data_IF_783879722126
#
_entry.id   IF_783879722126
#
_cell.length_a   1.000
_cell.length_b   1.000
_cell.length_c   1.000
_cell.angle_alpha   90.00
_cell.angle_beta   90.00
_cell.angle_gamma   90.00
#
_symmetry.space_group_name_H-M   'P 1'
#
loop_
_entity.id
_entity.type
_entity.pdbx_description
1 polymer ?
#
# COMPACT_ATOMS: atom_id res chain seq x y z
N UNK A 1 -18.65 26.02 -10.77
CA UNK A 1 -17.99 25.97 -11.13
C UNK A 1 -17.46 26.88 -11.74
N UNK A 2 -17.99 28.12 -11.83
CA UNK A 2 -16.93 29.89 -11.55
C UNK A 2 -15.66 29.39 -11.01
N UNK A 3 -15.64 29.21 -9.73
CA UNK A 3 -14.72 28.80 -9.07
C UNK A 3 -13.54 28.15 -9.46
N UNK A 4 -13.72 26.54 -10.06
CA UNK A 4 -12.72 26.15 -10.94
C UNK A 4 -12.01 26.84 -12.21
N UNK A 5 -12.85 27.05 -13.10
CA UNK A 5 -12.74 28.20 -14.20
C UNK A 5 -11.67 29.54 -13.81
N UNK A 6 -11.56 29.80 -12.19
CA UNK A 6 -10.77 30.81 -12.04
C UNK A 6 -9.56 30.04 -11.80
N UNK A 7 -9.73 29.12 -11.12
CA UNK A 7 -8.71 28.68 -10.54
C UNK A 7 -7.89 27.93 -12.21
N UNK A 8 -8.60 27.52 -12.90
CA UNK A 8 -7.64 27.04 -14.35
C UNK A 8 -7.21 28.19 -14.80
N UNK A 9 -7.71 29.72 -14.93
CA UNK A 9 -6.73 30.48 -15.41
C UNK A 9 -5.87 31.37 -14.62
N UNK A 10 -6.27 30.87 -13.03
CA UNK A 10 -4.34 31.51 -12.37
C UNK A 10 -3.54 30.59 -12.92
N UNK A 11 -3.75 29.24 -12.88
CA UNK A 11 -2.77 28.26 -13.20
C UNK A 11 -2.53 28.68 -14.60
N UNK A 12 -3.19 29.04 -15.27
CA UNK A 12 -2.32 29.39 -17.12
C UNK A 12 -1.54 30.76 -16.94
N UNK A 13 -2.40 31.32 -16.15
CA UNK A 13 -1.15 32.81 -15.93
C UNK A 13 0.03 32.46 -15.06
N UNK A 14 0.71 31.51 -14.90
CA UNK A 14 1.29 30.88 -14.17
C UNK A 14 2.31 30.95 -15.01
N UNK A 15 1.86 30.75 -16.46
CA UNK A 15 3.27 29.60 -17.69
C UNK A 15 3.37 31.15 -18.58
N UNK A 16 2.80 32.11 -18.27
CA UNK A 16 2.94 33.19 -19.01
C UNK A 16 3.33 34.62 -18.66
N UNK A 17 4.20 34.92 -17.64
CA UNK A 17 3.95 36.07 -16.60
C UNK A 17 4.99 37.48 -17.43
N UNK A 18 6.07 36.57 -18.04
CA UNK A 18 6.73 37.69 -18.78
C UNK A 18 6.38 38.70 -19.16
N UNK A 19 5.65 38.27 -20.21
CA UNK A 19 4.80 38.94 -21.66
C UNK A 19 3.63 40.24 -20.68
N UNK A 20 3.29 39.89 -19.82
CA UNK A 20 2.20 40.35 -18.95
C UNK A 20 3.01 41.81 -18.10
N UNK A 21 3.71 41.43 -17.58
CA UNK A 21 4.19 42.37 -16.54
C UNK A 21 5.22 42.98 -17.50
N UNK A 22 5.45 42.91 -19.03
CA UNK A 22 5.53 44.16 -19.55
C UNK A 22 4.62 44.93 -19.92
N UNK A 23 3.35 44.33 -20.22
CA UNK A 23 2.15 44.87 -20.94
C UNK A 23 1.68 46.29 -19.69
N UNK A 24 2.28 45.71 -18.19
CA UNK A 24 1.66 46.46 -17.45
C UNK A 24 2.47 47.31 -17.07
N UNK A 25 4.17 47.32 -17.07
CA UNK A 25 4.76 48.01 -16.87
C UNK A 25 4.94 49.14 -18.16
N UNK A 26 4.52 48.71 -19.26
CA UNK A 26 4.34 49.97 -20.67
C UNK A 26 2.78 50.70 -19.76
N UNK A 27 1.53 50.12 -19.92
CA UNK A 27 0.82 50.78 -19.24
C UNK A 27 0.79 51.82 -18.22
N UNK A 28 1.84 51.38 -17.10
CA UNK A 28 2.20 52.75 -16.18
C UNK A 28 3.19 53.61 -16.88
N UNK A 29 4.02 53.29 -17.53
CA UNK A 29 5.52 54.20 -18.01
C UNK A 29 3.71 55.69 -18.95
N UNK A 30 2.94 55.17 -19.70
CA UNK A 30 1.84 55.66 -20.36
C UNK A 30 1.30 56.33 -19.37
N UNK A 31 0.80 56.12 -18.03
CA UNK A 31 0.38 56.89 -17.65
C UNK A 31 0.93 57.89 -16.62
N UNK A 32 2.28 57.78 -16.58
CA UNK A 32 2.99 58.65 -15.97
C UNK A 32 3.17 60.14 -17.05
N UNK A 33 3.50 59.69 -18.23
CA UNK A 33 4.04 60.27 -19.47
C UNK A 33 2.52 61.62 -19.33
N UNK A 34 1.35 60.81 -19.95
CA UNK A 34 0.13 61.69 -19.47
C UNK A 34 -0.45 62.66 -18.50
N UNK A 35 0.65 62.20 -17.38
CA UNK A 35 0.30 63.32 -16.07
C UNK A 35 1.55 64.25 -16.40
N UNK A 36 2.48 63.81 -16.78
CA UNK A 36 3.44 64.93 -17.03
C UNK A 36 3.40 66.16 -18.36
N UNK A 37 1.99 65.83 -19.19
CA UNK A 37 1.41 66.46 -20.58
C UNK A 37 0.42 67.60 -19.90
N UNK A 38 -0.11 66.75 -18.78
CA UNK A 38 -1.54 67.58 -17.93
C UNK A 38 -0.98 68.11 -17.24
N UNK A 39 0.13 68.47 -16.41
CA UNK A 39 0.46 68.91 -15.74
C UNK A 39 1.74 70.68 -16.50
N UNK A 40 2.20 69.75 -17.98
CA UNK A 40 2.74 71.11 -18.93
C UNK A 40 1.85 71.62 -18.95
N UNK A 41 0.44 71.44 -19.70
CA UNK A 41 -0.55 72.36 -20.29
C UNK A 41 -0.83 72.97 -18.64
N UNK A 42 -0.92 72.76 -17.47
CA UNK A 42 -1.16 73.48 -16.61
C UNK A 42 0.28 74.83 -16.17
N UNK A 43 1.27 74.52 -17.32
CA UNK A 43 1.80 75.49 -16.66
C UNK A 43 2.86 75.28 -16.10
N UNK A 44 3.63 74.45 -16.07
CA UNK A 44 4.38 73.40 -15.09
C UNK A 44 5.60 73.42 -15.79
N UNK A 45 6.61 73.95 -15.09
CA UNK A 45 8.18 73.47 -16.07
C UNK A 45 8.10 71.91 -16.04
N UNK A 46 8.76 71.41 -16.60
CA UNK A 46 9.21 70.04 -17.23
C UNK A 46 9.89 68.92 -16.59
N UNK A 47 10.97 69.59 -15.56
CA UNK A 47 10.82 69.50 -14.16
C UNK A 47 10.17 69.27 -13.09
N UNK A 48 9.59 70.20 -13.01
CA UNK A 48 8.33 69.98 -11.86
C UNK A 48 7.29 68.89 -11.85
N UNK A 49 6.75 68.86 -13.59
CA UNK A 49 5.57 68.02 -13.68
C UNK A 49 6.22 66.58 -13.73
N UNK A 50 7.72 66.38 -14.28
CA UNK A 50 8.48 64.71 -14.28
C UNK A 50 7.84 64.54 -12.12
N UNK A 51 8.44 65.40 -11.41
CA UNK A 51 8.85 64.94 -10.22
C UNK A 51 6.96 64.84 -9.63
N UNK A 52 5.82 66.02 -10.29
CA UNK A 52 4.76 65.57 -9.46
C UNK A 52 4.16 64.82 -10.03
N UNK A 53 4.24 64.24 -10.82
CA UNK A 53 3.34 63.00 -12.09
C UNK A 53 4.22 61.68 -11.38
N UNK A 54 5.64 61.58 -11.09
CA UNK A 54 6.02 60.59 -9.99
C UNK A 54 5.62 60.43 -8.57
N UNK A 55 5.21 61.56 -7.80
CA UNK A 55 4.63 61.81 -6.44
C UNK A 55 3.36 61.39 -6.71
N UNK A 56 2.49 61.98 -7.64
CA UNK A 56 0.84 60.96 -7.57
C UNK A 56 0.79 59.65 -7.63
N UNK A 57 1.83 59.06 -8.60
CA UNK A 57 1.94 57.49 -8.84
C UNK A 57 2.26 57.37 -7.75
N UNK A 58 2.72 57.51 -6.44
CA UNK A 58 2.97 56.70 -5.53
C UNK A 58 3.87 55.50 -5.63
N UNK A 59 4.88 55.17 -5.87
CA UNK A 59 5.47 54.26 -5.45
C UNK A 59 5.40 52.98 -6.64
N UNK A 60 5.92 53.28 -8.08
CA UNK A 60 5.61 52.81 -9.15
C UNK A 60 6.09 51.21 -8.78
N UNK A 61 6.32 50.73 -8.11
CA UNK A 61 7.34 49.01 -7.42
C UNK A 61 6.31 48.38 -6.85
N UNK A 62 6.26 49.71 -5.73
CA UNK A 62 5.26 49.16 -4.44
C UNK A 62 3.55 48.94 -5.52
N UNK A 63 3.04 49.19 -6.38
CA UNK A 63 2.13 48.93 -6.82
C UNK A 63 2.05 48.05 -8.27
N UNK A 64 2.93 47.63 -8.84
CA UNK A 64 3.85 46.08 -9.50
C UNK A 64 4.02 45.33 -8.85
N UNK A 65 4.45 45.17 -7.05
CA UNK A 65 4.44 44.08 -6.17
C UNK A 65 3.28 43.66 -5.84
N UNK A 66 2.10 44.91 -5.62
CA UNK A 66 0.64 44.74 -4.74
C UNK A 66 -0.50 43.77 -6.13
N UNK A 67 0.15 44.26 -7.34
CA UNK A 67 -0.61 43.65 -8.18
C UNK A 67 0.12 42.33 -8.71
N UNK A 68 1.13 42.01 -8.70
CA UNK A 68 1.57 40.38 -8.63
C UNK A 68 1.31 39.85 -7.66
N UNK A 69 1.24 40.20 -6.57
CA UNK A 69 1.07 39.59 -5.15
C UNK A 69 -0.56 39.34 -5.22
N UNK A 70 -1.40 39.80 -6.26
CA UNK A 70 -2.99 39.84 -5.93
C UNK A 70 -3.30 39.05 -6.90
N UNK A 71 -2.25 39.22 -8.37
CA UNK A 71 -2.74 38.00 -9.36
C UNK A 71 -2.24 36.25 -9.61
N UNK A 72 -1.01 36.27 -8.48
CA UNK A 72 -0.48 34.67 -8.99
C UNK A 72 -1.08 33.80 -7.92
N UNK A 73 0.06 32.64 -7.65
CA UNK A 73 -0.57 31.65 -6.50
C UNK A 73 0.83 31.73 -6.28
N UNK A 74 1.53 33.04 -5.78
CA UNK A 74 2.76 33.11 -4.69
C UNK A 74 3.31 31.81 -4.14
N UNK A 75 2.61 31.57 -3.42
CA UNK A 75 2.71 30.08 -2.45
C UNK A 75 3.05 29.02 -3.79
N UNK A 76 2.59 28.71 -4.86
CA UNK A 76 2.78 27.97 -6.00
C UNK A 76 4.19 28.23 -6.35
N UNK A 77 4.33 29.26 -7.27
CA UNK A 77 5.33 30.28 -7.87
C UNK A 77 6.80 29.95 -6.75
N UNK A 78 6.83 30.47 -5.56
CA UNK A 78 7.53 29.84 -4.51
C UNK A 78 7.56 28.68 -4.44
N UNK A 79 7.00 28.09 -4.01
CA UNK A 79 7.31 26.33 -4.56
C UNK A 79 8.13 25.71 -5.18
N UNK A 80 7.42 26.11 -6.40
CA UNK A 80 8.52 25.52 -7.59
C UNK A 80 9.90 26.43 -7.86
N UNK A 81 10.01 27.32 -7.37
CA UNK A 81 11.29 27.84 -7.10
C UNK A 81 12.13 27.43 -6.51
N UNK A 82 11.68 26.68 -5.39
CA UNK A 82 12.49 25.95 -4.01
C UNK A 82 12.43 24.70 -4.43
N UNK A 83 11.39 24.00 -5.36
CA UNK A 83 12.31 22.93 -5.62
C UNK A 83 13.19 23.06 -6.59
N UNK A 84 13.48 23.85 -8.12
CA UNK A 84 14.27 23.82 -8.87
C UNK A 84 15.86 24.11 -8.46
N UNK A 85 15.51 25.00 -6.84
CA UNK A 85 16.63 25.68 -6.20
C UNK A 85 17.28 24.17 -5.65
N UNK A 86 16.48 23.95 -4.71
CA UNK A 86 16.27 22.33 -3.63
C UNK A 86 17.34 21.32 -5.28
N UNK A 87 16.58 20.89 -6.02
CA UNK A 87 17.20 20.26 -6.81
C UNK A 87 18.30 20.50 -7.97
N UNK A 88 19.00 21.62 -7.63
CA UNK A 88 20.21 22.04 -8.16
C UNK A 88 21.21 22.27 -7.63
N UNK A 89 21.15 22.21 -6.04
CA UNK A 89 21.86 21.87 -4.67
C UNK A 89 21.85 20.84 -4.39
N UNK A 90 21.06 20.09 -4.86
CA UNK A 90 21.35 18.25 -4.59
C UNK A 90 22.43 17.68 -6.12
N UNK A 91 21.84 18.27 -7.31
CA UNK A 91 23.09 18.43 -8.03
C UNK A 91 24.33 18.62 -7.86
N UNK A 92 24.62 19.82 -7.27
CA UNK A 92 25.76 20.56 -6.42
C UNK A 92 26.35 19.13 -5.78
N UNK A 93 26.01 18.85 -4.98
CA UNK A 93 26.52 18.01 -3.65
C UNK A 93 25.84 16.63 -3.72
N UNK A 94 26.68 15.92 -4.78
CA UNK A 94 26.30 14.57 -5.54
C UNK A 94 26.16 13.47 -4.17
N UNK A 95 27.54 13.89 -3.07
CA UNK A 95 28.11 13.40 -2.07
C UNK A 95 26.90 12.76 -0.81
N UNK A 96 26.80 13.59 -0.55
CA UNK A 96 25.83 14.16 0.49
C UNK A 96 24.20 13.37 -0.24
N UNK A 97 24.18 13.89 -1.03
CA UNK A 97 22.62 13.94 -1.62
C UNK A 97 22.57 12.03 -1.77
N UNK A 98 23.24 11.42 -2.12
CA UNK A 98 23.59 10.06 -2.27
C UNK A 98 23.50 8.75 -1.08
N UNK A 99 24.19 9.80 0.18
CA UNK A 99 24.19 9.35 1.70
C UNK A 99 22.26 9.68 2.07
N UNK A 100 22.00 10.38 1.70
CA UNK A 100 20.62 11.10 2.22
C UNK A 100 19.56 10.41 1.76
N UNK A 101 19.98 10.08 0.54
CA UNK A 101 18.86 9.33 -0.62
C UNK A 101 19.16 7.51 -0.44
N UNK A 102 20.32 7.31 0.13
CA UNK A 102 20.53 5.88 0.36
C UNK A 102 19.80 5.17 2.00
N UNK A 103 19.74 6.21 2.69
CA UNK A 103 19.42 6.74 4.01
C UNK A 103 18.02 6.13 3.80
N UNK A 104 17.41 7.45 2.86
CA UNK A 104 15.74 7.06 3.18
C UNK A 104 15.40 5.82 2.46
N UNK A 105 16.09 5.03 1.14
CA UNK A 105 15.40 4.06 0.68
C UNK A 105 15.77 3.17 1.67
N UNK A 106 16.68 2.89 2.57
CA UNK A 106 16.75 2.05 3.35
C UNK A 106 15.45 1.95 4.42
N UNK A 107 15.37 3.58 5.34
CA UNK A 107 14.07 3.49 5.81
C UNK A 107 13.27 3.05 5.32
N UNK A 108 12.68 3.47 4.09
CA UNK A 108 11.36 3.12 3.82
C UNK A 108 11.22 1.61 3.41
N UNK A 109 12.31 1.33 2.31
CA UNK A 109 11.97 0.17 1.91
C UNK A 109 12.16 -1.12 3.14
N UNK A 110 13.17 -1.10 4.15
CA UNK A 110 13.03 -2.00 5.15
C UNK A 110 11.18 -2.10 5.99
N UNK A 111 10.79 -0.71 6.33
CA UNK A 111 9.39 -0.67 6.94
C UNK A 111 8.75 -1.21 5.94
N UNK A 112 8.52 -0.83 4.62
CA UNK A 112 7.58 -1.60 3.22
C UNK A 112 7.93 -2.97 3.21
N UNK A 113 9.19 -3.59 3.08
CA UNK A 113 8.89 -4.78 3.13
C UNK A 113 8.67 -5.44 4.73
N UNK A 114 8.72 -5.00 5.68
CA UNK A 114 8.08 -6.08 6.90
C UNK A 114 6.47 -5.82 6.84
N UNK A 115 5.93 -4.48 6.41
CA UNK A 115 4.84 -4.58 6.25
C UNK A 115 4.28 -5.13 5.23
N UNK A 116 4.47 -5.48 4.28
CA UNK A 116 4.54 -6.37 2.70
C UNK A 116 4.36 -7.88 3.59
N UNK A 117 5.34 -8.02 4.16
CA UNK A 117 5.52 -9.67 4.89
C UNK A 117 4.42 -9.87 5.82
N UNK A 118 4.13 -8.91 6.60
CA UNK A 118 3.20 -8.70 7.65
C UNK A 118 1.74 -9.11 6.74
N UNK A 119 1.42 -8.30 6.19
CA UNK A 119 -0.02 -7.98 5.41
C UNK A 119 0.00 -9.46 4.66
N UNK A 120 0.95 -10.05 3.60
CA UNK A 120 0.55 -11.27 2.96
C UNK A 120 0.60 -12.23 4.43
N UNK A 121 1.02 -12.51 5.42
CA UNK A 121 1.15 -13.52 6.30
C UNK A 121 -0.35 -13.17 7.74
N UNK A 122 -0.38 -12.01 8.18
CA UNK A 122 -0.76 -12.10 9.09
C UNK A 122 -2.36 -11.03 9.07
N UNK A 123 -2.57 -10.01 8.48
CA UNK A 123 -3.45 -9.18 7.63
C UNK A 123 -3.85 -9.38 6.72
N UNK A 124 -3.84 -9.75 5.68
CA UNK A 124 -4.60 -10.31 4.41
C UNK A 124 -5.51 -11.30 5.16
N UNK A 125 -6.90 -11.10 4.97
CA UNK A 125 -8.05 -11.93 5.49
C UNK A 125 -7.71 -13.54 4.22
N UNK A 126 -8.07 -14.66 4.77
CA UNK A 126 -7.90 -15.61 4.22
C UNK A 126 -9.17 -15.96 3.01
N UNK A 127 -8.60 -16.43 1.43
CA UNK A 127 -9.35 -16.74 0.33
C UNK A 127 -10.40 -17.27 0.93
N UNK A 128 -11.13 -17.11 1.43
CA UNK A 128 -12.06 -18.22 1.72
C UNK A 128 -13.83 -17.61 1.86
N UNK A 129 -14.77 -17.82 1.63
CA UNK A 129 -15.88 -16.84 2.25
C UNK A 129 -16.52 -16.62 3.50
N UNK A 130 -16.62 -15.73 3.45
CA UNK A 130 -16.98 -15.31 4.78
C UNK A 130 -15.91 -14.73 5.34
N UNK A 131 -14.53 -15.08 4.92
CA UNK A 131 -13.53 -14.64 5.91
C UNK A 131 -13.47 -14.06 6.90
N UNK A 132 -14.14 -13.01 7.48
CA UNK A 132 -14.20 -12.01 8.64
C UNK A 132 -14.96 -13.10 9.60
N UNK A 133 -15.69 -14.15 9.45
CA UNK A 133 -15.94 -14.82 10.23
C UNK A 133 -15.09 -15.94 11.06
N UNK A 134 -13.91 -16.15 10.14
CA UNK A 134 -13.11 -17.24 10.78
C UNK A 134 -11.66 -17.01 11.93
N UNK A 135 -11.70 -17.47 12.83
CA UNK A 135 -11.27 -17.27 14.00
C UNK A 135 -10.13 -18.56 14.22
N UNK A 136 -9.19 -18.15 14.73
CA UNK A 136 -7.86 -18.98 15.39
C UNK A 136 -8.79 -19.55 16.60
N UNK A 137 -8.82 -20.49 17.48
CA UNK A 137 -9.15 -21.08 18.58
C UNK A 137 -7.77 -21.24 19.42
N UNK A 138 -7.56 -20.90 20.27
CA UNK A 138 -6.44 -21.37 20.93
C UNK A 138 -6.47 -21.41 22.45
N UNK A 139 -6.05 -22.25 23.41
CA UNK A 139 -6.28 -22.83 24.37
C UNK A 139 -4.96 -22.02 25.35
N UNK A 140 -5.75 -20.91 26.28
CA UNK A 140 -4.57 -20.27 27.33
C UNK A 140 -4.56 -20.89 28.25
N UNK A 141 -3.23 -21.80 29.08
CA UNK A 141 -3.15 -22.45 30.38
C UNK A 141 -3.15 -21.58 31.52
N UNK A 142 -4.12 -20.87 32.08
CA UNK A 142 -3.63 -19.85 33.09
C UNK A 142 -2.54 -20.93 34.35
N UNK A 143 -1.96 -20.64 34.69
CA UNK A 143 -0.90 -21.12 35.13
C UNK A 143 -1.40 -21.59 37.00
N UNK A 144 -2.32 -23.05 36.64
CA UNK A 144 -2.91 -23.71 38.17
C UNK A 144 -1.37 -23.59 38.82
N UNK A 145 -1.22 -23.20 39.64
CA UNK A 145 -0.38 -23.47 40.72
C UNK A 145 0.74 -24.77 40.85
N UNK A 146 1.41 -25.15 39.70
CA UNK A 146 2.21 -26.88 39.50
C UNK A 146 2.75 -26.77 37.97
N UNK A 147 3.57 -27.77 38.08
CA UNK A 147 4.54 -28.12 36.88
C UNK A 147 3.54 -28.64 35.68
N UNK A 148 2.53 -27.75 34.95
CA UNK A 148 1.49 -28.58 34.00
C UNK A 148 2.67 -28.26 32.85
N UNK A 149 3.20 -29.65 32.57
CA UNK A 149 4.01 -30.26 31.39
C UNK A 149 3.66 -30.47 30.26
N UNK A 150 2.81 -29.37 29.52
CA UNK A 150 1.66 -30.00 28.69
C UNK A 150 2.70 -29.77 27.70
N UNK A 151 2.36 -30.43 26.64
CA UNK A 151 3.53 -30.63 25.19
C UNK A 151 2.48 -31.54 23.88
N UNK A 152 1.81 -30.54 23.10
CA UNK A 152 1.28 -31.40 21.92
C UNK A 152 2.23 -30.96 20.58
N UNK A 153 3.26 -31.33 19.95
CA UNK A 153 4.06 -31.03 18.65
C UNK A 153 4.58 -29.99 19.37
N UNK A 154 5.18 -29.78 20.83
CA UNK A 154 6.27 -28.62 21.19
C UNK A 154 5.76 -27.60 21.80
N UNK A 155 4.33 -27.69 21.63
CA UNK A 155 4.01 -26.36 21.75
C UNK A 155 2.24 -26.78 22.97
N UNK A 156 1.87 -25.99 23.92
CA UNK A 156 1.02 -25.95 25.11
C UNK A 156 0.16 -25.25 24.73
N UNK A 157 -0.48 -24.66 24.05
CA UNK A 157 -0.95 -24.23 23.61
C UNK A 157 -2.09 -24.74 22.35
N UNK A 158 -1.55 -25.83 21.45
CA UNK A 158 -2.09 -26.61 20.22
C UNK A 158 -2.87 -27.66 21.13
N UNK A 159 -3.72 -28.23 20.36
CA UNK A 159 -4.65 -28.98 20.73
C UNK A 159 -4.43 -30.60 20.41
N UNK A 160 -4.86 -31.46 20.62
CA UNK A 160 -4.76 -32.47 20.54
C UNK A 160 -6.09 -33.14 19.83
N UNK A 161 -5.82 -34.38 18.98
CA UNK A 161 -7.08 -34.72 18.04
C UNK A 161 -8.20 -35.01 18.96
N UNK A 162 -8.16 -35.55 20.47
CA UNK A 162 -9.22 -36.06 21.00
C UNK A 162 -9.80 -34.80 21.62
N UNK A 163 -8.92 -33.82 21.82
CA UNK A 163 -9.10 -32.74 22.38
C UNK A 163 -10.28 -31.36 21.21
N UNK A 164 -9.79 -31.87 20.10
CA UNK A 164 -10.28 -31.46 18.73
C UNK A 164 -11.59 -32.02 18.57
N UNK A 165 -11.96 -33.16 18.68
CA UNK A 165 -13.13 -33.67 18.16
C UNK A 165 -14.22 -33.37 19.55
N UNK A 166 -13.91 -33.33 20.82
CA UNK A 166 -14.71 -33.46 21.85
C UNK A 166 -15.12 -31.76 21.21
N UNK A 167 -14.08 -30.82 21.12
CA UNK A 167 -14.71 -29.22 21.27
C UNK A 167 -15.35 -29.25 19.66
N UNK A 168 -15.54 -29.94 18.83
CA UNK A 168 -16.52 -30.17 17.49
C UNK A 168 -17.42 -30.41 17.56
N UNK A 169 -17.27 -32.10 18.68
CA UNK A 169 -18.87 -32.35 18.34
C UNK A 169 -19.75 -31.89 19.67
N UNK A 170 -19.11 -30.98 20.88
CA UNK A 170 -19.73 -29.97 21.40
C UNK A 170 -19.93 -28.50 21.21
N UNK A 171 -19.68 -28.51 20.15
CA UNK A 171 -19.53 -26.93 19.84
C UNK A 171 -21.50 -26.31 19.64
N UNK A 172 -21.48 -25.57 20.11
CA UNK A 172 -23.00 -24.51 19.74
C UNK A 172 -22.50 -22.98 19.51
N UNK A 173 -21.08 -22.93 19.40
CA UNK A 173 -21.05 -21.50 19.31
C UNK A 173 -20.55 -21.16 17.87
N UNK A 174 -19.79 -22.23 17.69
CA UNK A 174 -19.37 -21.80 15.67
C UNK A 174 -20.56 -22.67 15.04
N UNK A 175 -20.17 -22.19 13.79
CA UNK A 175 -20.60 -22.71 12.35
C UNK A 175 -20.18 -24.21 11.70
N UNK A 176 -19.11 -24.31 12.75
CA UNK A 176 -18.11 -25.47 12.04
C UNK A 176 -16.30 -25.72 13.03
N UNK A 177 -16.29 -26.20 12.72
CA UNK A 177 -14.38 -26.44 14.01
C UNK A 177 -13.85 -27.31 13.15
N UNK A 178 -12.75 -26.85 12.50
CA UNK A 178 -11.78 -27.93 12.18
C UNK A 178 -10.28 -27.83 12.53
N UNK A 179 -9.64 -28.91 12.33
CA UNK A 179 -8.33 -28.90 12.67
C UNK A 179 -7.28 -28.96 11.73
N UNK A 180 -6.30 -28.55 11.93
CA UNK A 180 -5.03 -28.68 10.60
C UNK A 180 -3.94 -28.61 11.67
N UNK A 181 -2.66 -29.76 11.25
CA UNK A 181 -1.20 -29.45 11.76
C UNK A 181 -0.36 -28.96 10.31
N UNK A 182 -0.36 -27.81 10.52
CA UNK A 182 0.72 -27.27 9.32
C UNK A 182 2.49 -27.84 9.24
N UNK A 183 3.13 -28.08 8.13
CA UNK A 183 4.26 -28.24 8.02
C UNK A 183 4.79 -29.79 8.33
N UNK A 184 4.24 -30.66 7.91
CA UNK A 184 4.41 -32.34 7.60
C UNK A 184 5.19 -32.10 6.75
N UNK A 185 6.33 -32.54 7.18
CA UNK A 185 7.23 -33.62 6.03
C UNK A 185 6.91 -34.50 5.32
N UNK A 186 6.69 -34.61 3.87
CA UNK A 186 6.18 -35.76 3.26
C UNK A 186 7.29 -36.26 2.35
N UNK A 187 7.89 -37.59 1.92
CA UNK A 187 8.27 -37.38 0.68
C UNK A 187 7.75 -38.02 -0.48
N UNK A 188 7.27 -37.37 -1.35
CA UNK A 188 6.76 -38.56 -2.48
C UNK A 188 8.20 -39.28 -2.96
N UNK A 189 7.80 -40.30 -3.36
CA UNK A 189 8.18 -41.71 -4.21
C UNK A 189 7.84 -41.35 -5.09
N UNK A 190 8.40 -42.17 -6.57
CA UNK A 190 8.56 -42.40 -7.70
C UNK A 190 9.84 -42.51 -8.94
N UNK A 191 9.91 -41.98 -9.40
CA UNK A 191 10.94 -41.76 -10.64
C UNK A 191 11.44 -40.34 -10.68
N UNK A 192 11.13 -39.57 -9.66
CA UNK A 192 11.87 -38.34 -9.09
C UNK A 192 11.47 -37.69 -7.91
N UNK A 193 12.00 -38.43 -6.64
CA UNK A 193 11.30 -38.40 -5.27
C UNK A 193 12.11 -36.98 -4.93
N UNK A 194 10.59 -36.32 -4.31
CA UNK A 194 10.50 -34.68 -3.83
C UNK A 194 10.35 -34.65 -2.13
N UNK A 195 10.95 -34.46 -1.76
CA UNK A 195 10.96 -33.49 -0.27
C UNK A 195 9.39 -32.54 -0.08
N UNK A 196 8.48 -32.94 0.11
CA UNK A 196 7.35 -32.10 0.47
C UNK A 196 6.86 -31.73 1.72
N UNK A 197 6.49 -30.18 1.62
CA UNK A 197 5.75 -29.75 3.23
C UNK A 197 4.25 -29.72 3.39
N UNK A 198 3.91 -30.70 3.85
CA UNK A 198 2.24 -30.76 3.48
C UNK A 198 1.60 -30.11 5.05
N UNK A 199 0.22 -30.57 4.97
CA UNK A 199 -0.71 -30.44 6.16
C UNK A 199 -1.50 -31.73 6.42
N UNK A 200 -1.37 -32.22 8.28
CA UNK A 200 -2.51 -33.17 8.07
C UNK A 200 -4.27 -32.07 8.63
N UNK A 201 -4.86 -32.51 8.16
CA UNK A 201 -6.50 -31.42 8.07
C UNK A 201 -7.24 -32.82 8.48
N UNK A 202 -8.53 -31.93 9.42
CA UNK A 202 -9.63 -32.83 9.54
C UNK A 202 -10.40 -33.01 8.50
N UNK A 203 -11.07 -34.40 8.42
CA UNK A 203 -12.28 -34.73 7.15
C UNK A 203 -12.96 -33.78 6.46
N UNK A 204 -13.14 -32.72 7.73
CA UNK A 204 -14.73 -31.68 7.49
C UNK A 204 -13.37 -30.39 6.92
N UNK A 205 -12.77 -30.64 7.04
CA UNK A 205 -11.60 -28.77 6.22
C UNK A 205 -11.88 -28.64 5.56
N UNK A 206 -12.32 -28.94 4.24
CA UNK A 206 -12.80 -27.87 3.09
C UNK A 206 -14.33 -27.61 3.50
N UNK A 207 -14.94 -28.25 3.91
CA UNK A 207 -16.27 -28.45 3.84
C UNK A 207 -17.09 -27.19 5.36
N UNK A 208 -16.02 -26.72 6.64
CA UNK A 208 -16.23 -26.23 7.10
C UNK A 208 -15.45 -24.51 6.50
N UNK A 209 -14.34 -24.55 6.15
CA UNK A 209 -13.93 -23.74 4.98
C UNK A 209 -15.24 -22.81 3.75
N UNK A 210 -15.75 -23.98 3.20
CA UNK A 210 -16.39 -23.57 2.28
C UNK A 210 -15.67 -23.48 0.53
N UNK A 211 -14.40 -24.21 0.62
CA UNK A 211 -13.65 -24.20 -0.24
C UNK A 211 -13.49 -26.02 -1.23
N UNK A 212 -14.03 -26.18 -1.94
CA UNK A 212 -14.05 -27.60 -2.41
C UNK A 212 -13.17 -27.43 -3.43
N UNK A 213 -12.37 -29.16 -3.44
CA UNK A 213 -11.11 -28.87 -4.40
C UNK A 213 -11.94 -28.40 -5.60
N UNK A 214 -10.56 -28.20 -6.52
CA UNK A 214 -11.22 -27.54 -7.93
C UNK A 214 -11.25 -28.75 -8.96
N UNK A 215 -10.72 -30.02 -8.23
CA UNK A 215 -10.76 -31.02 -9.03
C UNK A 215 -11.18 -32.23 -8.01
N UNK A 216 -11.82 -33.22 -8.37
CA UNK A 216 -12.56 -34.42 -7.52
C UNK A 216 -13.16 -34.10 -6.34
N UNK A 217 -12.89 -34.17 -5.07
CA UNK A 217 -13.61 -33.89 -3.67
C UNK A 217 -12.41 -33.88 -2.19
N UNK A 218 -13.49 -33.25 -1.08
CA UNK A 218 -13.11 -33.58 -0.11
C UNK A 218 -12.89 -34.93 0.21
N UNK A 219 -11.99 -34.59 1.98
CA UNK A 219 -12.08 -36.04 2.80
C UNK A 219 -13.39 -36.37 2.61
N UNK A 220 -13.76 -37.39 3.25
CA UNK A 220 -14.89 -38.47 3.98
C UNK A 220 -14.53 -39.13 5.58
N UNK A 221 -15.55 -38.95 6.04
CA UNK A 221 -15.44 -39.00 7.74
C UNK A 221 -14.99 -40.55 7.34
N UNK A 222 -15.27 -41.44 6.82
CA UNK A 222 -14.82 -42.62 6.77
C UNK A 222 -13.39 -43.14 6.33
N UNK A 223 -12.65 -41.78 5.52
CA UNK A 223 -11.62 -41.88 5.13
C UNK A 223 -10.10 -41.72 6.20
N UNK A 224 -11.00 -41.14 7.82
CA UNK A 224 -10.18 -40.58 8.72
C UNK A 224 -9.99 -41.03 10.01
N UNK A 225 -10.53 -42.07 9.21
CA UNK A 225 -10.47 -43.74 10.59
C UNK A 225 -8.96 -43.63 10.93
N UNK A 226 -8.84 -43.91 12.30
CA UNK A 226 -7.45 -44.28 12.49
C UNK A 226 -6.99 -45.88 12.32
N UNK A 227 -5.61 -45.83 11.38
CA UNK A 227 -5.78 -47.29 11.01
C UNK A 227 -6.15 -47.59 9.28
N UNK A 228 -7.03 -46.51 9.19
CA UNK A 228 -6.92 -46.52 7.33
C UNK A 228 -5.72 -46.64 6.50
N UNK A 229 -5.65 -48.27 5.71
CA UNK A 229 -4.53 -48.37 5.11
C UNK A 229 -4.61 -47.44 3.82
N UNK A 230 -5.75 -47.04 3.00
CA UNK A 230 -5.71 -46.05 2.36
C UNK A 230 -5.89 -44.50 2.52
N UNK A 231 -4.31 -43.77 3.14
CA UNK A 231 -5.32 -42.48 3.02
C UNK A 231 -4.95 -41.55 1.84
N UNK A 232 -6.10 -40.72 1.86
CA UNK A 232 -6.37 -39.86 0.78
C UNK A 232 -5.92 -38.27 1.00
N UNK A 233 -5.16 -38.09 -0.66
CA UNK A 233 -4.90 -36.69 -0.51
C UNK A 233 -5.17 -36.12 -1.26
N UNK A 234 -4.94 -34.38 -1.19
CA UNK A 234 -5.29 -33.69 -1.88
C UNK A 234 -4.17 -32.74 -2.21
N UNK A 235 -3.85 -32.38 -3.59
CA UNK A 235 -2.68 -31.82 -4.39
C UNK A 235 -3.13 -30.52 -4.29
N UNK A 236 -1.85 -29.75 -3.53
CA UNK A 236 -1.78 -28.18 -4.07
C UNK A 236 -1.95 -28.15 -6.06
N UNK A 237 -2.38 -26.97 -6.21
CA UNK A 237 -2.36 -26.77 -7.75
C UNK A 237 -0.97 -26.70 -8.59
N UNK A 238 -0.13 -25.97 -7.89
CA UNK A 238 1.49 -26.02 -7.75
C UNK A 238 1.80 -27.29 -8.18
N UNK A 239 1.74 -28.36 -7.34
CA UNK A 239 2.85 -29.68 -7.16
C UNK A 239 1.43 -30.48 -8.28
N UNK A 240 0.31 -29.85 -8.05
CA UNK A 240 -0.69 -31.25 -9.56
C UNK A 240 0.11 -30.51 -11.17
N UNK A 241 0.20 -28.98 -11.35
CA UNK A 241 0.69 -28.32 -12.50
C UNK A 241 2.67 -29.14 -12.63
N UNK A 242 3.39 -28.83 -11.38
CA UNK A 242 4.90 -29.00 -11.84
C UNK A 242 5.40 -30.39 -11.25
N UNK A 243 4.33 -31.08 -10.44
CA UNK A 243 5.35 -32.90 -10.83
C UNK A 243 4.24 -33.76 -11.89
N UNK A 244 2.76 -33.17 -12.06
CA UNK A 244 1.68 -34.14 -12.56
C UNK A 244 1.49 -33.66 -14.40
N UNK A 245 1.99 -32.30 -14.18
CA UNK A 245 1.96 -31.77 -15.79
C UNK A 245 0.40 -31.80 -16.07
N UNK A 246 -0.16 -31.25 -14.75
CA UNK A 246 -1.64 -30.78 -14.82
C UNK A 246 -2.76 -31.78 -14.92
N UNK A 247 -2.44 -33.29 -15.29
CA UNK A 247 -3.16 -34.17 -15.31
C UNK A 247 -4.45 -34.26 -14.86
N UNK A 248 -5.41 -34.14 -15.54
CA UNK A 248 -7.07 -33.98 -15.09
C UNK A 248 -7.27 -35.73 -14.48
N UNK A 249 -6.94 -36.69 -14.99
CA UNK A 249 -6.85 -38.05 -14.57
C UNK A 249 -6.37 -38.32 -13.33
N UNK A 250 -5.54 -37.56 -12.47
CA UNK A 250 -5.19 -37.96 -11.40
C UNK A 250 -5.74 -38.41 -10.41
N UNK A 251 -6.97 -37.75 -10.17
CA UNK A 251 -8.29 -38.36 -9.25
C UNK A 251 -8.01 -39.76 -9.24
N UNK A 252 -8.13 -41.10 -7.92
CA UNK A 252 -8.07 -41.81 -7.71
C UNK A 252 -7.14 -42.76 -8.50
N UNK A 253 -5.80 -41.79 -8.86
CA UNK A 253 -4.07 -42.40 -8.99
C UNK A 253 -4.04 -42.42 -7.79
N UNK A 254 -3.08 -43.65 -7.14
CA UNK A 254 -2.00 -43.86 -5.98
C UNK A 254 -0.89 -42.94 -6.24
N UNK A 255 -0.78 -42.17 -5.47
CA UNK A 255 0.81 -41.51 -5.35
C UNK A 255 1.74 -42.16 -3.72
N UNK A 256 3.16 -42.43 -4.45
CA UNK A 256 3.76 -43.42 -3.86
C UNK A 256 4.45 -42.66 -2.65
N UNK A 257 4.44 -42.87 -1.67
CA UNK A 257 4.98 -41.66 -0.65
C UNK A 257 6.11 -42.94 0.37
N UNK A 258 7.04 -41.78 0.74
CA UNK A 258 8.55 -42.79 1.04
C UNK A 258 9.02 -42.17 2.57
#
# INVERSE_FOLDING_TARGET
MRSLRAWLLRLVALFGSEGRDRDLAEEMEAHVLMHVEENLHAGMSLGEARRDARIKLGGMEQTKENYRARRGLPLLENFLSDLRFGARALRKNPGFTAVAVLTLVLGIGLNTGIFTILNGAALRLLPVPHAEEVVAVSQTYRKLQGPVRRNVRQNASFFSYSEYTAYRDQNDVFSGLLAYAPFVEVNMGGAHPQHLIGALTSCNYFDVLQVPPALGRGFRDAECIAGNTAPVVVLSDGLWRSAFGADTSIVGKRVIWA
#
